data_IF_096167743037
#
_entry.id   IF_096167743037
#
_cell.length_a   1.000
_cell.length_b   1.000
_cell.length_c   1.000
_cell.angle_alpha   90.00
_cell.angle_beta   90.00
_cell.angle_gamma   90.00
#
_symmetry.space_group_name_H-M   'P 1'
#
loop_
_entity.id
_entity.type
_entity.pdbx_description
1 polymer ?
#
# COMPACT_ATOMS: atom_id res chain seq x y z
N UNK A 1 51.26 3.88 22.11
CA UNK A 1 50.08 2.69 21.34
C UNK A 1 48.72 2.10 22.43
N UNK A 2 48.96 2.65 23.55
CA UNK A 2 48.11 1.80 24.63
C UNK A 2 46.08 2.81 24.78
N UNK A 3 46.48 4.38 24.53
CA UNK A 3 44.97 5.02 24.65
C UNK A 3 44.40 5.09 23.80
N UNK A 4 44.73 4.48 22.78
CA UNK A 4 43.58 4.69 21.63
C UNK A 4 42.88 3.09 21.39
N UNK A 5 43.17 1.77 21.94
CA UNK A 5 42.27 1.09 22.12
C UNK A 5 40.69 0.99 23.18
N UNK A 6 41.51 1.90 23.88
CA UNK A 6 40.78 2.15 25.12
C UNK A 6 39.37 2.85 24.86
N UNK A 7 39.07 3.89 23.70
CA UNK A 7 38.28 4.88 23.15
C UNK A 7 37.22 3.97 22.07
N UNK A 8 38.29 2.76 21.32
CA UNK A 8 37.08 2.17 20.66
C UNK A 8 36.80 1.22 21.38
N UNK A 9 37.13 0.40 22.54
CA UNK A 9 36.17 -0.08 23.24
C UNK A 9 34.97 0.28 23.92
N UNK A 10 35.11 1.12 24.45
CA UNK A 10 34.37 2.11 25.06
C UNK A 10 32.79 2.48 24.14
N UNK A 11 33.38 2.95 22.85
CA UNK A 11 32.40 3.06 21.48
C UNK A 11 31.84 2.00 20.91
N UNK A 12 32.60 1.18 21.56
CA UNK A 12 31.80 -0.63 20.68
C UNK A 12 31.14 -1.18 21.61
N UNK A 13 31.33 -0.94 23.33
CA UNK A 13 30.27 -1.30 24.12
C UNK A 13 28.98 -0.33 24.53
N UNK A 14 29.11 0.70 23.85
CA UNK A 14 27.82 2.04 23.81
C UNK A 14 27.06 1.37 23.07
N UNK A 15 27.72 1.33 21.21
CA UNK A 15 26.89 0.61 20.17
C UNK A 15 26.06 -0.31 20.53
N UNK A 16 26.66 -1.24 21.39
CA UNK A 16 26.19 -2.82 21.75
C UNK A 16 24.95 -2.36 23.12
N UNK A 17 25.13 -1.70 23.85
CA UNK A 17 24.33 -1.36 24.41
C UNK A 17 23.04 -0.57 23.78
N UNK A 18 22.84 0.53 23.06
CA UNK A 18 21.98 0.99 21.90
C UNK A 18 21.28 -0.20 20.95
N UNK A 19 21.78 -0.85 20.50
CA UNK A 19 21.57 -2.15 19.99
C UNK A 19 20.77 -2.89 20.64
N UNK A 20 21.13 -3.37 21.94
CA UNK A 20 20.51 -4.36 22.83
C UNK A 20 19.26 -3.93 23.23
N UNK A 21 19.16 -2.29 23.54
CA UNK A 21 18.38 -1.80 23.85
C UNK A 21 17.02 -0.98 23.02
N UNK A 22 17.40 -1.13 21.63
CA UNK A 22 16.58 -0.98 20.22
C UNK A 22 15.64 -2.32 20.24
N UNK A 23 16.84 -3.18 20.19
CA UNK A 23 16.12 -5.18 20.23
C UNK A 23 15.38 -5.01 21.11
N UNK A 24 15.69 -4.87 22.37
CA UNK A 24 14.47 -4.98 23.03
C UNK A 24 13.13 -4.54 23.55
N UNK A 25 12.95 -3.27 22.55
CA UNK A 25 12.33 -2.52 22.43
C UNK A 25 11.01 -3.65 21.33
N UNK A 26 11.43 -4.40 21.05
CA UNK A 26 10.95 -5.51 19.49
C UNK A 26 10.78 -6.95 20.49
N UNK A 27 11.26 -7.17 21.51
CA UNK A 27 11.11 -8.03 21.97
C UNK A 27 10.40 -7.50 23.16
N UNK A 28 9.80 -7.00 24.21
CA UNK A 28 9.11 -7.02 25.73
C UNK A 28 7.79 -6.10 25.29
N UNK A 29 6.54 -6.71 24.57
CA UNK A 29 5.26 -6.86 24.90
C UNK A 29 5.09 -7.93 26.21
N UNK A 30 5.86 -8.06 26.97
CA UNK A 30 5.23 -9.21 28.29
C UNK A 30 4.82 -8.41 29.46
N UNK A 31 4.04 -7.13 29.51
CA UNK A 31 3.54 -6.66 30.64
C UNK A 31 2.00 -7.21 30.74
N UNK A 32 1.24 -8.03 31.46
CA UNK A 32 -0.05 -8.03 31.42
C UNK A 32 -0.71 -6.84 31.95
N UNK A 33 -0.83 -5.85 31.28
CA UNK A 33 -1.32 -4.63 31.64
C UNK A 33 -2.68 -4.69 31.17
N UNK A 34 -3.75 -3.99 31.44
CA UNK A 34 -5.38 -3.91 31.66
C UNK A 34 -6.10 -4.27 29.83
N UNK A 35 -6.22 -5.20 29.42
CA UNK A 35 -6.53 -5.65 28.14
C UNK A 35 -6.94 -4.77 27.77
N UNK A 36 -6.55 -4.34 26.34
CA UNK A 36 -6.49 -2.84 25.60
C UNK A 36 -7.60 -3.36 24.68
N UNK A 37 -8.72 -2.59 24.63
CA UNK A 37 -9.81 -2.94 23.61
C UNK A 37 -9.32 -3.49 22.24
N UNK A 38 -10.15 -4.60 21.91
CA UNK A 38 -10.43 -5.03 20.74
C UNK A 38 -11.24 -5.30 19.74
N UNK A 39 -11.09 -4.94 18.55
CA UNK A 39 -12.58 -4.41 17.88
C UNK A 39 -13.58 -5.29 17.99
N UNK A 40 -14.81 -4.99 18.19
CA UNK A 40 -15.48 -5.61 18.59
C UNK A 40 -16.27 -6.70 17.13
N UNK A 41 -16.53 -7.65 17.24
CA UNK A 41 -16.72 -8.66 15.94
C UNK A 41 -18.53 -9.38 15.90
N UNK A 42 -19.09 -8.75 15.01
CA UNK A 42 -19.15 -8.27 14.01
C UNK A 42 -18.87 -6.74 13.90
N UNK A 43 -17.97 -5.96 13.37
CA UNK A 43 -17.72 -4.76 13.29
C UNK A 43 -18.34 -3.75 13.00
N UNK A 44 -18.41 -2.78 13.61
CA UNK A 44 -19.60 -1.70 14.40
C UNK A 44 -18.95 -0.75 14.32
N UNK A 45 -19.25 0.62 13.31
CA UNK A 45 -19.24 2.22 13.88
C UNK A 45 -19.92 2.78 15.16
N UNK A 46 -19.20 3.19 15.99
CA UNK A 46 -20.19 3.41 17.16
C UNK A 46 -20.54 4.94 17.05
N UNK A 47 -19.99 5.85 15.76
CA UNK A 47 -20.70 6.94 15.51
C UNK A 47 -20.43 7.41 14.27
N UNK A 48 -20.69 8.49 13.31
CA UNK A 48 -20.31 8.91 11.73
C UNK A 48 -18.74 8.65 12.09
N UNK A 49 -18.24 8.60 10.74
CA UNK A 49 -17.11 8.94 10.69
C UNK A 49 -16.48 10.73 10.69
N UNK A 50 -15.17 10.61 11.37
CA UNK A 50 -14.84 11.95 11.81
C UNK A 50 -13.68 12.55 10.23
N UNK A 51 -15.00 13.09 9.22
CA UNK A 51 -13.56 13.53 8.15
C UNK A 51 -12.76 14.70 8.42
N UNK A 52 -11.65 14.51 8.32
CA UNK A 52 -10.18 15.35 8.84
C UNK A 52 -9.92 16.49 7.75
N UNK A 53 -10.35 16.27 6.65
CA UNK A 53 -10.11 17.08 4.88
C UNK A 53 -9.25 16.09 3.92
N UNK A 54 -9.44 16.81 3.23
CA UNK A 54 -8.37 16.52 1.91
C UNK A 54 -6.76 16.62 2.65
N UNK A 55 -5.52 15.06 1.81
CA UNK A 55 -4.07 15.37 2.19
C UNK A 55 -3.96 16.23 1.21
N UNK A 56 -3.43 17.75 1.36
CA UNK A 56 -2.93 18.26 0.95
C UNK A 56 -1.20 18.49 0.78
N UNK A 57 -0.87 18.90 -0.18
CA UNK A 57 0.74 19.20 -0.04
C UNK A 57 1.02 20.30 0.68
N UNK A 58 2.00 20.68 0.95
CA UNK A 58 2.52 21.99 1.92
C UNK A 58 3.05 23.20 1.45
N UNK A 59 3.10 22.93 0.18
CA UNK A 59 4.00 23.90 -0.80
C UNK A 59 2.45 25.04 -1.08
N UNK A 60 1.44 24.65 -0.72
CA UNK A 60 -0.09 25.40 -1.65
C UNK A 60 -0.17 24.99 -2.77
N UNK A 61 0.57 24.82 -3.48
CA UNK A 61 0.21 24.15 -4.94
C UNK A 61 -0.87 23.32 -5.05
N UNK A 62 -2.04 22.70 -6.05
CA UNK A 62 -2.94 22.36 -6.05
C UNK A 62 -2.07 20.86 -6.47
N UNK A 63 -2.70 19.54 -5.69
CA UNK A 63 -2.33 18.15 -6.04
C UNK A 63 -3.17 17.28 -6.13
N UNK A 64 -4.31 17.58 -6.75
CA UNK A 64 -5.09 16.15 -6.66
C UNK A 64 -5.05 15.02 -7.33
N UNK A 65 -5.37 13.82 -6.13
CA UNK A 65 -4.59 12.92 -6.11
C UNK A 65 -5.86 11.56 -6.10
N UNK A 66 -5.10 10.47 -6.26
CA UNK A 66 -5.60 9.12 -6.05
C UNK A 66 -4.82 8.58 -5.71
N UNK A 67 -5.17 7.17 -4.69
CA UNK A 67 -4.58 5.92 -3.58
C UNK A 67 -4.93 6.54 -2.48
N UNK A 68 -3.16 7.13 -2.04
CA UNK A 68 -3.08 7.28 -0.67
C UNK A 68 -2.75 6.88 0.24
N UNK A 69 -2.28 5.29 -0.06
CA UNK A 69 -2.11 4.66 0.97
C UNK A 69 -0.59 5.15 1.52
N UNK A 70 -0.42 4.91 2.95
CA UNK A 70 0.88 5.55 3.87
C UNK A 70 1.91 3.93 3.59
N UNK A 71 2.97 4.40 3.39
CA UNK A 71 3.98 3.74 3.68
C UNK A 71 5.20 4.28 4.54
N UNK A 72 5.84 3.21 5.27
CA UNK A 72 7.31 3.77 6.48
C UNK A 72 8.13 3.24 5.28
N UNK A 73 9.31 4.27 5.33
CA UNK A 73 10.62 3.86 5.52
C UNK A 73 11.84 4.74 5.69
N UNK A 74 12.68 4.13 6.46
CA UNK A 74 13.81 4.64 7.02
C UNK A 74 13.32 5.99 8.51
N UNK A 75 12.34 5.14 9.01
CA UNK A 75 11.60 5.92 10.28
C UNK A 75 10.99 7.30 9.82
N UNK A 76 11.04 6.91 8.55
CA UNK A 76 9.76 8.18 8.05
C UNK A 76 8.75 7.86 7.68
N UNK A 77 7.11 8.61 7.71
CA UNK A 77 6.47 7.87 7.01
C UNK A 77 6.25 8.80 5.91
N UNK A 78 5.43 8.32 5.09
CA UNK A 78 5.11 8.59 3.35
C UNK A 78 3.84 8.38 2.84
N UNK A 79 3.02 9.42 2.14
CA UNK A 79 2.03 8.48 1.13
C UNK A 79 2.46 8.48 0.02
N UNK A 80 1.73 7.13 -0.49
CA UNK A 80 1.97 6.77 -2.05
C UNK A 80 0.42 6.92 -2.35
N UNK A 81 0.97 8.01 -4.10
CA UNK A 81 -0.45 8.00 -3.97
C UNK A 81 0.02 7.45 -5.88
N UNK A 82 -1.56 7.73 -6.32
CA UNK A 82 -1.29 7.03 -7.84
C UNK A 82 -1.04 8.41 -8.92
N UNK A 83 -2.30 8.33 -9.79
CA UNK A 83 -2.30 9.46 -10.57
C UNK A 83 -2.00 10.72 -9.66
N UNK A 84 -1.41 12.05 -9.83
CA UNK A 84 -1.24 13.24 -9.20
C UNK A 84 -1.16 14.18 -9.88
N UNK A 85 -2.52 14.75 -10.35
CA UNK A 85 -2.44 16.08 -11.02
C UNK A 85 -1.72 17.49 -10.93
N UNK A 86 -0.63 17.85 -11.65
CA UNK A 86 0.43 18.76 -11.46
C UNK A 86 0.08 20.12 -11.76
N UNK A 87 -0.09 20.86 -10.71
CA UNK A 87 -0.41 22.60 -11.31
C UNK A 87 1.05 23.49 -10.56
N UNK A 88 1.62 24.14 -11.34
CA UNK A 88 2.02 25.44 -10.90
C UNK A 88 1.59 26.14 -9.60
N UNK A 89 2.11 27.62 -9.26
CA UNK A 89 2.13 28.30 -8.66
C UNK A 89 1.12 29.55 -9.08
N UNK A 90 0.27 29.38 -10.59
CA UNK A 90 -0.42 30.21 -11.09
C UNK A 90 -1.56 29.22 -11.46
N UNK A 91 -1.79 28.27 -11.25
CA UNK A 91 -2.73 27.23 -11.31
C UNK A 91 -2.94 26.47 -12.62
N UNK A 92 -1.66 26.63 -13.52
CA UNK A 92 -1.29 26.40 -14.80
C UNK A 92 -1.35 24.38 -14.79
N UNK A 93 -1.76 23.65 -15.83
CA UNK A 93 -1.55 22.42 -15.65
C UNK A 93 -0.31 21.99 -16.32
N UNK A 94 0.41 21.21 -15.72
CA UNK A 94 2.28 20.60 -15.71
C UNK A 94 1.86 19.34 -16.15
N UNK A 95 0.50 18.63 -15.85
CA UNK A 95 0.66 17.31 -16.51
C UNK A 95 0.28 16.37 -15.36
N UNK A 96 0.18 14.71 -15.76
CA UNK A 96 -0.25 14.06 -14.25
C UNK A 96 1.28 13.49 -14.81
N UNK A 97 1.18 13.13 -13.16
CA UNK A 97 2.36 12.17 -12.70
C UNK A 97 1.71 10.77 -12.05
N UNK A 98 1.69 9.32 -12.67
CA UNK A 98 0.52 8.42 -12.49
C UNK A 98 1.32 7.63 -11.29
N UNK A 99 2.55 7.98 -10.82
CA UNK A 99 2.24 7.25 -9.73
C UNK A 99 3.56 8.56 -8.37
N UNK A 100 3.38 8.82 -7.32
CA UNK A 100 4.55 9.81 -6.86
C UNK A 100 4.28 8.81 -5.28
N UNK A 101 5.47 10.51 -4.79
CA UNK A 101 5.56 10.09 -3.14
C UNK A 101 5.37 10.99 -2.46
N UNK A 102 5.10 11.20 -1.01
CA UNK A 102 5.38 12.32 -0.82
C UNK A 102 5.59 11.93 1.40
N UNK A 103 6.41 12.71 2.06
CA UNK A 103 6.77 12.52 3.05
C UNK A 103 5.51 13.59 3.73
N UNK A 104 5.34 12.53 5.25
CA UNK A 104 4.28 13.12 5.90
C UNK A 104 5.29 13.67 7.02
N UNK A 105 4.91 15.37 7.17
CA UNK A 105 6.07 15.54 7.76
C UNK A 105 5.70 15.84 9.32
N UNK A 106 4.23 15.46 9.84
CA UNK A 106 3.86 14.76 11.32
C UNK A 106 2.69 14.52 11.18
N UNK A 107 3.14 13.48 12.25
CA UNK A 107 2.16 12.32 12.42
C UNK A 107 0.71 12.60 13.02
N UNK A 108 0.72 13.85 13.69
CA UNK A 108 -0.47 14.82 14.50
C UNK A 108 -1.25 15.67 13.24
N UNK A 109 -1.06 15.52 12.01
CA UNK A 109 -1.49 16.31 10.91
C UNK A 109 -1.38 15.70 9.46
N UNK A 110 -2.69 14.70 9.60
CA UNK A 110 -2.00 13.24 8.50
C UNK A 110 -2.85 14.16 7.30
N UNK A 111 -3.39 15.46 6.78
CA UNK A 111 -4.07 15.62 6.17
C UNK A 111 -2.94 16.43 5.24
N UNK A 112 -1.60 16.37 5.91
CA UNK A 112 -0.88 17.15 5.31
C UNK A 112 0.23 16.55 4.48
N UNK A 113 1.09 16.75 3.56
CA UNK A 113 2.00 16.22 2.77
C UNK A 113 3.45 16.44 2.05
N UNK A 114 4.42 16.25 1.79
CA UNK A 114 5.31 17.21 0.91
C UNK A 114 5.93 16.81 0.32
N UNK A 115 6.27 17.20 -0.87
CA UNK A 115 7.41 16.39 -2.04
C UNK A 115 8.53 16.68 -1.86
N UNK A 116 9.07 15.99 -1.76
CA UNK A 116 10.86 15.97 -1.32
C UNK A 116 11.25 17.38 -2.51
N UNK A 117 11.40 16.95 -3.71
CA UNK A 117 11.49 17.92 -4.83
C UNK A 117 10.41 19.16 -5.03
N UNK A 118 10.86 20.01 -4.99
CA UNK A 118 9.89 21.30 -5.44
C UNK A 118 9.73 22.09 -6.98
N UNK A 119 9.86 20.39 -7.79
CA UNK A 119 9.29 20.68 -8.92
C UNK A 119 8.14 21.04 -9.07
N UNK A 120 7.23 21.72 -10.20
CA UNK A 120 5.66 21.72 -10.05
C UNK A 120 5.19 20.82 -10.77
N UNK A 121 5.38 19.53 -11.96
CA UNK A 121 5.57 18.64 -12.09
C UNK A 121 6.41 17.50 -11.46
N UNK A 122 5.42 17.02 -10.63
CA UNK A 122 6.51 16.07 -9.44
C UNK A 122 7.16 14.46 -10.22
N UNK A 123 8.47 14.18 -9.96
CA UNK A 123 8.19 13.18 -11.05
C UNK A 123 8.03 11.65 -10.44
N UNK A 124 8.12 10.88 -11.25
CA UNK A 124 7.32 9.84 -10.81
C UNK A 124 8.33 8.87 -10.04
N UNK A 125 7.44 8.65 -9.18
CA UNK A 125 8.58 7.44 -7.76
C UNK A 125 8.85 6.16 -8.26
N UNK A 126 7.79 5.33 -9.12
CA UNK A 126 8.39 4.79 -9.68
C UNK A 126 8.74 4.88 -11.10
N UNK A 127 10.43 5.06 -11.37
CA UNK A 127 10.97 5.72 -12.91
C UNK A 127 10.01 4.83 -14.10
N UNK A 128 10.08 5.75 -14.84
CA UNK A 128 9.73 5.16 -16.10
C UNK A 128 11.30 4.28 -16.67
N UNK A 129 10.97 3.84 -17.97
CA UNK A 129 11.98 3.22 -18.81
C UNK A 129 12.07 4.08 -19.91
N UNK A 130 13.07 4.15 -20.82
CA UNK A 130 13.06 4.86 -21.85
C UNK A 130 12.11 4.90 -23.06
N UNK A 131 11.67 3.33 -23.36
CA UNK A 131 10.37 3.15 -23.78
C UNK A 131 9.08 4.08 -23.58
N UNK A 132 9.26 3.85 -22.21
CA UNK A 132 7.67 4.62 -21.81
C UNK A 132 7.71 5.68 -21.69
N UNK A 133 8.93 6.80 -21.49
CA UNK A 133 8.64 7.94 -21.35
C UNK A 133 9.15 8.00 -23.08
N UNK A 134 9.75 8.06 -24.08
CA UNK A 134 9.02 7.72 -25.89
C UNK A 134 7.63 7.77 -25.95
N UNK A 135 6.79 6.21 -25.37
CA UNK A 135 5.51 6.21 -25.47
C UNK A 135 4.86 7.50 -25.36
N UNK A 136 4.93 8.08 -23.90
CA UNK A 136 3.88 8.67 -23.29
C UNK A 136 4.42 10.07 -23.63
N UNK A 137 5.37 10.45 -24.43
CA UNK A 137 5.88 11.98 -24.74
C UNK A 137 6.09 12.16 -26.13
N UNK A 138 5.36 10.40 -26.82
CA UNK A 138 5.24 10.56 -28.60
C UNK A 138 3.97 11.59 -29.01
N UNK A 139 3.59 12.66 -30.05
CA UNK A 139 3.21 13.51 -30.12
C UNK A 139 1.74 12.71 -30.61
N UNK A 140 1.57 11.48 -31.17
CA UNK A 140 0.45 10.59 -31.29
C UNK A 140 -0.57 10.14 -30.07
N UNK A 141 0.42 9.92 -28.77
CA UNK A 141 -0.14 9.32 -28.10
C UNK A 141 -0.39 9.98 -26.98
N UNK A 142 0.50 11.44 -27.16
CA UNK A 142 -0.51 12.67 -26.43
C UNK A 142 -1.86 13.03 -27.02
N UNK A 143 -2.03 13.46 -28.37
CA UNK A 143 -3.41 13.69 -29.37
C UNK A 143 -4.05 12.64 -28.55
N UNK A 144 -4.35 11.32 -28.42
CA UNK A 144 -4.80 10.63 -27.97
C UNK A 144 -5.09 10.25 -26.78
N UNK A 145 -4.23 10.86 -25.63
CA UNK A 145 -4.22 11.00 -24.33
C UNK A 145 -4.24 9.65 -23.36
N UNK A 146 -2.95 8.80 -24.80
CA UNK A 146 -2.76 7.40 -24.45
C UNK A 146 -1.33 7.59 -23.19
N UNK A 147 -0.99 6.76 -22.28
CA UNK A 147 0.04 7.10 -21.12
C UNK A 147 0.24 5.32 -21.08
N UNK A 148 1.42 5.14 -20.18
CA UNK A 148 1.77 3.83 -19.14
C UNK A 148 1.49 4.21 -18.56
N UNK A 149 0.83 3.65 -17.21
CA UNK A 149 0.69 4.08 -15.79
C UNK A 149 1.27 2.85 -15.26
N UNK A 150 2.53 3.13 -13.59
CA UNK A 150 3.15 2.32 -13.21
C UNK A 150 2.50 2.40 -11.32
N UNK A 151 1.27 1.87 -11.18
CA UNK A 151 0.39 2.20 -9.85
C UNK A 151 1.10 1.14 -9.05
N UNK A 152 1.17 1.69 -7.76
CA UNK A 152 1.50 0.73 -6.34
C UNK A 152 0.66 0.68 -5.71
N UNK A 153 -0.75 -0.29 -5.60
CA UNK A 153 -0.93 -0.29 -4.83
C UNK A 153 -0.61 -1.23 -3.34
N UNK A 154 -0.09 -2.15 -3.72
CA UNK A 154 0.25 -3.08 -2.83
C UNK A 154 0.94 -2.56 -1.53
N UNK A 155 1.46 -1.64 -1.37
CA UNK A 155 2.13 -1.00 -0.21
C UNK A 155 3.78 -1.15 -0.40
N UNK A 156 4.62 -1.16 0.22
CA UNK A 156 5.91 -1.40 0.53
C UNK A 156 6.13 -2.59 1.58
N UNK A 157 6.91 -3.53 1.20
CA UNK A 157 7.24 -4.33 2.32
C UNK A 157 9.20 -4.36 2.73
N UNK A 158 9.34 -4.57 3.71
CA UNK A 158 10.18 -3.99 4.59
C UNK A 158 11.45 -5.28 3.67
N UNK A 159 12.75 -4.94 3.45
CA UNK A 159 14.07 -6.25 3.30
C UNK A 159 14.08 -5.91 4.94
N UNK A 160 14.33 -7.64 5.38
CA UNK A 160 15.01 -7.85 6.60
C UNK A 160 16.52 -7.23 6.61
N UNK A 161 16.79 -6.97 7.99
CA UNK A 161 18.20 -6.56 8.42
C UNK A 161 18.40 -5.50 7.92
N UNK A 162 17.89 -4.62 7.12
CA UNK A 162 18.45 -3.49 6.36
C UNK A 162 17.99 -2.30 7.47
N UNK A 163 17.57 -2.63 8.65
CA UNK A 163 16.56 -1.45 9.65
C UNK A 163 15.45 -0.71 9.08
N UNK A 164 14.32 -1.05 8.34
CA UNK A 164 13.59 -0.26 8.23
C UNK A 164 13.59 0.60 6.70
N UNK A 165 15.37 0.52 6.00
CA UNK A 165 15.92 1.71 5.19
C UNK A 165 15.89 1.24 3.88
N UNK A 166 15.29 0.16 3.54
CA UNK A 166 15.47 -0.76 1.89
C UNK A 166 13.58 -2.01 1.99
N UNK A 167 12.74 -1.69 1.23
CA UNK A 167 11.52 -2.01 0.58
C UNK A 167 11.99 -2.60 -0.85
N UNK A 168 11.00 -3.30 -0.74
CA UNK A 168 10.56 -3.80 -2.31
C UNK A 168 8.95 -3.38 -2.27
N UNK A 169 8.85 -2.84 -3.69
CA UNK A 169 7.50 -2.85 -4.14
C UNK A 169 6.94 -3.15 -5.55
N UNK A 170 5.60 -3.84 -5.46
CA UNK A 170 5.12 -4.08 -6.92
C UNK A 170 4.19 -2.81 -7.76
N UNK A 171 4.64 -2.97 -9.32
CA UNK A 171 3.67 -1.98 -9.56
C UNK A 171 2.93 -2.67 -10.48
N UNK A 172 1.86 -2.20 -10.66
CA UNK A 172 1.29 -2.51 -11.68
C UNK A 172 1.32 -1.62 -13.17
N UNK A 173 1.78 -1.83 -14.32
CA UNK A 173 1.72 -1.57 -15.43
C UNK A 173 0.42 -1.82 -16.31
N UNK A 174 0.11 -0.83 -16.60
CA UNK A 174 -1.05 -0.50 -17.46
C UNK A 174 -0.81 0.07 -19.18
N UNK A 175 -1.61 0.09 -20.06
CA UNK A 175 -1.71 1.42 -21.03
C UNK A 175 -2.97 1.73 -20.50
N UNK A 176 -3.21 3.00 -20.34
CA UNK A 176 -4.54 3.86 -20.25
C UNK A 176 -4.92 4.80 -21.65
N UNK A 177 -5.70 4.97 -22.58
CA UNK A 177 -6.41 5.88 -22.89
C UNK A 177 -7.28 6.46 -22.29
N UNK A 178 -7.26 7.81 -22.15
CA UNK A 178 -7.72 8.40 -21.07
C UNK A 178 -7.60 8.24 -19.53
N UNK A 179 -8.62 7.82 -18.98
CA UNK A 179 -9.12 7.63 -17.41
C UNK A 179 -9.30 5.69 -17.76
N UNK A 180 -9.23 5.10 -19.07
CA UNK A 180 -9.82 3.80 -18.98
C UNK A 180 -8.35 2.98 -19.16
N UNK A 181 -8.21 1.60 -18.83
CA UNK A 181 -7.24 0.81 -18.89
C UNK A 181 -7.71 -0.18 -20.55
N UNK A 182 -6.48 0.18 -20.85
CA UNK A 182 -6.74 -0.85 -22.47
C UNK A 182 -5.86 -1.45 -22.51
N UNK A 183 -4.81 -1.83 -22.26
CA UNK A 183 -3.84 -3.07 -21.65
C UNK A 183 -3.45 -3.96 -20.29
N UNK A 184 -3.39 -4.62 -20.11
CA UNK A 184 -2.63 -4.84 -18.83
C UNK A 184 -1.01 -5.40 -19.19
N UNK A 185 -0.33 -4.83 -18.83
CA UNK A 185 0.91 -4.87 -19.61
C UNK A 185 2.07 -5.91 -18.46
N UNK A 186 1.40 -6.21 -17.42
CA UNK A 186 2.13 -7.11 -16.24
C UNK A 186 2.08 -6.48 -15.12
N UNK A 187 3.00 -7.00 -13.67
CA UNK A 187 3.41 -6.68 -12.75
C UNK A 187 5.00 -6.61 -13.02
N UNK A 188 5.78 -5.55 -12.38
CA UNK A 188 7.06 -4.95 -12.23
C UNK A 188 7.22 -5.10 -10.45
N UNK A 189 8.66 -4.95 -10.50
CA UNK A 189 8.94 -5.21 -9.24
C UNK A 189 9.99 -3.57 -8.84
N UNK A 190 10.11 -2.80 -8.26
CA UNK A 190 10.99 -2.01 -7.80
C UNK A 190 11.50 -1.80 -6.00
N UNK A 191 12.71 -1.46 -6.11
CA UNK A 191 13.76 -1.09 -4.84
C UNK A 191 13.02 0.29 -4.22
N UNK A 192 12.91 0.47 -3.51
CA UNK A 192 12.88 1.39 -2.96
C UNK A 192 13.95 1.95 -1.50
N UNK A 193 14.62 2.90 -1.16
CA UNK A 193 15.30 2.93 -0.61
C UNK A 193 15.12 4.51 0.17
N UNK A 194 15.79 4.56 1.66
CA UNK A 194 15.49 5.74 2.11
C UNK A 194 17.40 6.76 1.60
N UNK A 195 17.08 7.64 1.14
CA UNK A 195 18.22 8.44 0.70
C UNK A 195 19.23 8.53 2.12
N UNK A 196 20.69 8.90 1.86
CA UNK A 196 21.19 9.31 2.48
C UNK A 196 21.30 11.00 3.19
N UNK A 197 20.52 11.41 2.45
CA UNK A 197 20.12 13.20 2.27
C UNK A 197 18.59 13.01 3.55
N UNK A 198 18.49 13.83 4.13
CA UNK A 198 17.86 14.08 5.87
C UNK A 198 16.02 14.28 5.44
N UNK A 199 15.64 13.60 4.09
CA UNK A 199 14.27 13.68 4.14
C UNK A 199 14.04 12.20 2.75
N UNK A 200 15.02 11.88 2.37
CA UNK A 200 14.59 11.44 0.85
C UNK A 200 14.31 10.03 0.90
N UNK A 201 13.20 9.33 -0.02
CA UNK A 201 13.09 8.11 -0.48
C UNK A 201 13.42 8.02 -1.92
N UNK A 202 14.16 6.96 -2.48
CA UNK A 202 14.82 6.35 -3.72
C UNK A 202 14.05 5.48 -4.50
N UNK A 203 13.38 5.26 -5.67
CA UNK A 203 13.23 3.81 -5.80
C UNK A 203 13.60 3.87 -7.28
N UNK A 204 14.07 2.52 -7.76
CA UNK A 204 14.85 1.76 -8.94
C UNK A 204 14.12 0.59 -8.74
N UNK A 205 13.77 0.30 -10.75
CA UNK A 205 13.22 -1.00 -10.52
C UNK A 205 14.14 -1.57 -10.89
N UNK A 206 14.19 -3.35 -10.62
CA UNK A 206 14.64 -4.53 -10.39
C UNK A 206 14.38 -5.56 -11.24
N UNK A 207 15.21 -6.32 -11.27
CA UNK A 207 14.81 -7.80 -12.10
C UNK A 207 14.12 -6.95 -13.61
N UNK A 208 13.80 -8.49 -14.23
CA UNK A 208 12.97 -8.14 -15.91
C UNK A 208 11.30 -7.84 -15.03
N UNK A 209 11.44 -7.01 -16.51
CA UNK A 209 9.94 -6.88 -16.52
C UNK A 209 9.03 -7.52 -17.88
N UNK A 210 8.16 -8.22 -17.85
CA UNK A 210 7.20 -8.41 -17.01
C UNK A 210 8.11 -9.32 -15.81
N UNK A 211 7.73 -9.38 -14.29
CA UNK A 211 7.91 -10.07 -12.81
C UNK A 211 6.55 -11.33 -13.95
N UNK A 212 5.44 -10.61 -13.80
CA UNK A 212 4.66 -11.59 -14.04
C UNK A 212 3.62 -11.04 -15.21
N UNK A 213 2.89 -11.68 -15.95
CA UNK A 213 2.30 -11.28 -17.15
C UNK A 213 0.89 -10.73 -16.67
N UNK A 214 0.44 -9.76 -17.74
CA UNK A 214 -0.41 -9.16 -17.48
C UNK A 214 -1.61 -9.98 -17.71
N UNK A 215 -1.91 -11.37 -18.60
CA UNK A 215 -2.57 -12.05 -18.40
C UNK A 215 -3.22 -13.15 -17.81
N UNK A 216 -2.53 -13.03 -16.15
CA UNK A 216 -2.79 -13.64 -15.26
C UNK A 216 -3.11 -12.56 -14.04
N UNK A 217 -2.88 -13.10 -13.27
CA UNK A 217 -3.32 -12.49 -11.56
C UNK A 217 -1.93 -11.69 -11.16
N UNK A 218 -2.43 -10.15 -11.06
CA UNK A 218 -1.76 -9.66 -10.95
C UNK A 218 -0.93 -9.40 -9.62
N UNK A 219 -0.52 -10.31 -9.03
CA UNK A 219 0.15 -10.51 -7.80
C UNK A 219 0.90 -9.44 -6.84
N UNK A 220 0.00 -8.81 -5.76
CA UNK A 220 0.40 -8.01 -5.22
C UNK A 220 -0.06 -6.25 -5.20
N UNK A 221 -0.98 -6.53 -6.87
CA UNK A 221 -1.22 -5.60 -6.81
C UNK A 221 -2.88 -4.40 -6.09
N UNK A 222 -3.35 -5.70 -4.84
CA UNK A 222 -4.16 -4.73 -4.13
C UNK A 222 -3.32 -4.83 -2.57
N UNK A 223 -2.80 -5.71 -1.86
CA UNK A 223 -2.11 -5.48 -0.86
C UNK A 223 -0.90 -6.71 -0.41
N UNK A 224 0.27 -6.36 0.19
CA UNK A 224 0.88 -6.89 0.30
C UNK A 224 1.10 -7.56 1.84
N UNK A 225 1.30 -8.08 3.08
CA UNK A 225 1.66 -8.23 3.99
C UNK A 225 2.37 -9.26 4.20
N UNK A 226 3.42 -9.34 5.34
CA UNK A 226 4.33 -9.34 6.27
C UNK A 226 3.77 -10.64 7.03
N UNK A 227 4.13 -11.77 7.17
CA UNK A 227 3.16 -12.20 8.27
C UNK A 227 4.86 -13.10 9.47
N UNK A 228 4.68 -13.50 10.43
CA UNK A 228 5.01 -13.56 11.78
C UNK A 228 5.74 -14.85 11.37
N UNK A 229 5.17 -15.71 10.64
CA UNK A 229 5.86 -17.08 9.94
C UNK A 229 6.62 -16.85 8.78
N UNK A 230 7.81 -15.51 8.60
CA UNK A 230 8.77 -15.64 7.73
C UNK A 230 8.35 -15.36 6.44
N UNK A 231 6.82 -15.01 5.87
CA UNK A 231 6.63 -15.43 4.72
C UNK A 231 5.81 -13.64 4.48
N UNK A 232 5.98 -13.37 2.63
CA UNK A 232 5.16 -12.01 2.76
C UNK A 232 4.13 -12.24 2.07
N UNK A 233 2.96 -11.82 2.48
CA UNK A 233 1.58 -12.47 1.33
C UNK A 233 1.25 -11.49 0.36
N UNK A 234 1.17 -11.88 -0.59
CA UNK A 234 0.61 -10.93 -2.14
C UNK A 234 -0.75 -11.02 -2.78
N UNK A 235 -1.77 -10.00 -2.02
CA UNK A 235 -3.10 -10.17 -2.57
C UNK A 235 -3.09 -9.95 -3.67
N UNK A 236 -3.93 -10.60 -4.80
CA UNK A 236 -4.39 -10.25 -6.25
C UNK A 236 -5.54 -9.86 -6.82
N UNK A 237 -6.05 -9.67 -7.53
CA UNK A 237 -7.06 -9.82 -8.55
C UNK A 237 -6.30 -9.89 -9.66
N UNK A 238 -7.44 -10.29 -10.78
CA UNK A 238 -7.48 -10.45 -12.38
C UNK A 238 -7.60 -8.88 -12.78
N UNK A 239 -7.05 -8.35 -13.69
CA UNK A 239 -7.69 -7.19 -14.95
C UNK A 239 -8.81 -7.35 -14.82
N UNK A 240 -9.23 -6.17 -15.12
CA UNK A 240 -10.82 -5.47 -15.17
C UNK A 240 -11.98 -6.39 -16.07
N UNK A 241 -11.56 -7.24 -16.89
CA UNK A 241 -12.51 -8.06 -18.22
C UNK A 241 -12.77 -9.36 -16.93
N UNK A 242 -12.13 -9.95 -16.22
CA UNK A 242 -12.08 -11.53 -15.60
C UNK A 242 -12.36 -11.30 -14.25
N UNK A 243 -13.01 -10.51 -13.25
CA UNK A 243 -14.06 -11.55 -12.40
C UNK A 243 -14.09 -10.72 -11.11
N UNK A 244 -14.47 -11.32 -10.17
CA UNK A 244 -14.73 -10.89 -8.55
C UNK A 244 -13.79 -11.66 -8.01
N UNK A 245 -12.97 -12.72 -8.93
CA UNK A 245 -12.08 -13.77 -8.23
C UNK A 245 -10.80 -12.37 -7.24
N UNK A 246 -10.06 -13.12 -6.09
CA UNK A 246 -9.12 -12.86 -5.86
C UNK A 246 -8.23 -14.08 -5.33
N UNK A 247 -6.78 -13.47 -5.19
CA UNK A 247 -5.78 -15.07 -5.37
C UNK A 247 -4.51 -14.68 -4.06
N UNK A 248 -3.92 -15.47 -3.82
CA UNK A 248 -2.70 -15.25 -2.84
C UNK A 248 -1.54 -15.69 -3.24
N UNK A 249 -0.74 -15.07 -3.33
CA UNK A 249 0.42 -15.51 -3.55
C UNK A 249 1.50 -15.26 -2.99
N UNK A 250 2.70 -15.83 -2.28
CA UNK A 250 3.79 -15.34 -1.29
C UNK A 250 4.95 -16.00 -1.31
N UNK A 251 6.09 -15.44 -0.56
CA UNK A 251 7.47 -15.67 -0.84
C UNK A 251 8.20 -15.52 0.44
N UNK A 252 9.40 -15.82 0.60
CA UNK A 252 9.90 -15.79 1.94
C UNK A 252 10.03 -14.68 2.03
N UNK A 253 10.03 -14.01 3.01
CA UNK A 253 10.61 -12.20 3.48
C UNK A 253 12.09 -12.07 3.63
N UNK A 254 12.62 -12.66 3.80
CA UNK A 254 13.84 -12.50 3.34
C UNK A 254 14.65 -13.13 1.82
N UNK A 255 13.90 -13.76 0.99
CA UNK A 255 13.88 -14.04 -0.13
C UNK A 255 14.37 -12.56 -1.20
N UNK A 256 14.85 -12.79 -2.00
CA UNK A 256 14.96 -11.86 -3.34
C UNK A 256 13.79 -12.32 -3.94
N UNK A 257 13.20 -10.95 -4.21
CA UNK A 257 11.54 -10.70 -5.21
C UNK A 257 11.70 -10.77 -6.33
N UNK A 258 12.88 -10.64 -7.01
CA UNK A 258 13.23 -10.52 -8.31
C UNK A 258 12.73 -11.65 -8.94
N UNK A 259 13.48 -12.67 -7.99
CA UNK A 259 13.27 -14.04 -8.59
C UNK A 259 12.02 -14.84 -8.35
N UNK A 260 11.39 -15.19 -9.67
CA UNK A 260 10.09 -15.81 -9.79
C UNK A 260 9.92 -16.99 -9.14
N UNK A 261 11.13 -17.36 -9.17
CA UNK A 261 11.07 -19.30 -8.55
C UNK A 261 10.73 -19.17 -6.91
N UNK A 262 11.60 -18.32 -6.39
CA UNK A 262 10.81 -18.02 -4.90
C UNK A 262 9.33 -18.04 -4.98
N UNK A 263 8.54 -17.93 -5.67
CA UNK A 263 7.36 -17.45 -5.47
C UNK A 263 6.57 -18.80 -4.93
N UNK A 264 5.30 -18.88 -4.08
CA UNK A 264 4.32 -20.05 -4.04
C UNK A 264 3.07 -19.39 -4.06
N UNK A 265 2.47 -20.00 -4.65
CA UNK A 265 1.19 -19.78 -4.87
C UNK A 265 -0.49 -20.92 -4.37
N UNK A 266 -1.08 -20.17 -4.27
CA UNK A 266 -2.42 -21.26 -3.10
C UNK A 266 -3.18 -21.74 -4.46
N UNK A 267 -3.39 -23.08 -3.61
CA UNK A 267 -4.05 -23.90 -4.53
C UNK A 267 -5.82 -24.10 -4.15
N UNK A 268 -6.36 -24.75 -5.12
CA UNK A 268 -7.86 -25.14 -4.57
C UNK A 268 -7.81 -26.29 -3.17
N UNK A 269 -6.48 -26.94 -3.42
CA UNK A 269 -6.36 -28.63 -2.36
C UNK A 269 -6.30 -27.11 -0.96
N UNK A 270 -5.67 -26.27 -0.78
CA UNK A 270 -4.83 -25.31 0.30
C UNK A 270 -3.67 -25.38 0.27
N UNK A 271 -2.89 -26.30 -0.89
CA UNK A 271 -1.84 -26.10 -0.39
C UNK A 271 -1.34 -25.00 -1.43
N UNK A 272 0.47 -25.14 -0.76
CA UNK A 272 1.31 -24.23 -1.71
C UNK A 272 1.86 -24.61 -2.80
N UNK A 273 1.84 -24.26 -4.27
CA UNK A 273 2.25 -25.09 -5.17
C UNK A 273 3.64 -24.02 -5.76
N UNK A 274 4.54 -23.95 -5.94
CA UNK A 274 5.35 -23.40 -6.71
C UNK A 274 5.58 -22.57 -8.31
N UNK A 275 4.08 -23.17 -8.70
CA UNK A 275 3.97 -22.81 -10.30
C UNK A 275 2.69 -22.77 -10.26
N UNK A 276 1.87 -22.39 -11.28
CA UNK A 276 0.46 -22.25 -12.02
C UNK A 276 0.01 -22.29 -13.49
N UNK A 277 -0.92 -22.92 -13.69
CA UNK A 277 -1.01 -22.69 -15.32
C UNK A 277 -2.44 -22.16 -15.36
N UNK A 278 -2.76 -21.48 -16.33
CA UNK A 278 -4.08 -21.48 -16.66
C UNK A 278 -5.13 -22.40 -17.08
N UNK A 279 -6.28 -22.47 -16.99
CA UNK A 279 -6.98 -21.30 -17.00
C UNK A 279 -6.93 -20.69 -15.87
N UNK A 280 -7.40 -19.16 -15.64
CA UNK A 280 -7.95 -19.10 -14.16
C UNK A 280 -8.85 -18.53 -13.85
N UNK A 281 -9.49 -18.49 -12.53
CA UNK A 281 -10.58 -18.22 -12.46
C UNK A 281 -11.33 -19.42 -11.59
N UNK A 282 -12.79 -19.94 -11.41
CA UNK A 282 -13.32 -20.56 -10.82
C UNK A 282 -12.70 -21.78 -11.83
N UNK A 283 -12.39 -22.16 -12.77
CA UNK A 283 -11.72 -23.49 -13.24
C UNK A 283 -10.36 -24.01 -13.38
N UNK A 284 -9.89 -22.37 -12.64
CA UNK A 284 -8.39 -22.98 -12.27
C UNK A 284 -8.14 -23.61 -11.27
N UNK A 285 -6.80 -23.98 -10.86
CA UNK A 285 -6.50 -24.72 -9.88
C UNK A 285 -5.79 -24.02 -8.69
N UNK A 286 -6.10 -21.79 -9.20
CA UNK A 286 -5.77 -21.13 -8.17
C UNK A 286 -6.94 -21.13 -6.89
N UNK A 287 -6.72 -20.95 -5.68
CA UNK A 287 -7.66 -20.41 -4.56
C UNK A 287 -7.92 -19.27 -5.08
N UNK A 288 -9.48 -19.09 -5.99
CA UNK A 288 -10.39 -17.65 -6.12
C UNK A 288 -10.79 -17.26 -5.13
N UNK A 289 -11.43 -17.54 -3.96
CA UNK A 289 -12.13 -17.48 -2.78
C UNK A 289 -11.50 -16.27 -1.85
N UNK A 290 -10.12 -16.14 -1.92
CA UNK A 290 -9.48 -15.22 -1.03
C UNK A 290 -9.75 -13.55 -0.76
N UNK A 291 -10.95 -13.10 0.09
CA UNK A 291 -11.40 -11.95 -0.14
C UNK A 291 -11.56 -12.12 -1.22
N UNK A 292 -12.51 -12.72 -2.39
CA UNK A 292 -13.32 -12.59 -3.34
C UNK A 292 -14.59 -11.55 -3.49
N UNK A 293 -14.73 -10.91 -3.96
CA UNK A 293 -15.97 -9.34 -4.59
C UNK A 293 -14.88 -8.22 -3.92
N UNK A 294 -13.88 -8.54 -3.50
CA UNK A 294 -12.67 -6.93 -3.10
C UNK A 294 -11.89 -6.64 -3.63
N UNK A 295 -11.63 -5.17 -3.30
CA UNK A 295 -11.46 -4.20 -4.95
C UNK A 295 -9.97 -4.06 -4.06
N UNK A 296 -9.77 -2.49 -4.14
CA UNK A 296 -8.82 -1.99 -3.04
C UNK A 296 -8.79 -1.80 -1.81
N UNK A 297 -7.92 -1.99 -0.87
CA UNK A 297 -7.42 -2.01 0.16
C UNK A 297 -6.32 -2.67 0.81
N UNK A 298 -6.76 -2.78 2.00
CA UNK A 298 -5.32 -3.31 2.81
C UNK A 298 -5.38 -3.91 3.74
N UNK A 299 -4.80 -5.12 3.94
CA UNK A 299 -4.41 -6.17 5.22
C UNK A 299 -3.27 -5.70 5.77
N UNK A 300 -3.85 -5.24 7.59
CA UNK A 300 -2.65 -5.47 8.51
C UNK A 300 -2.83 -5.88 9.26
N UNK A 301 -1.94 -6.88 10.03
CA UNK A 301 -1.78 -7.90 10.66
C UNK A 301 -1.20 -6.84 12.24
N UNK A 302 -2.67 -6.89 12.83
CA UNK A 302 -2.78 -6.25 14.57
C UNK A 302 -3.11 -7.23 15.70
N UNK A 303 -2.33 -8.39 16.01
CA UNK A 303 -2.76 -9.21 17.10
C UNK A 303 -3.12 -9.05 18.09
N UNK A 304 -3.12 -7.54 18.88
CA UNK A 304 -3.23 -6.99 19.98
C UNK A 304 -4.71 -6.42 20.01
N UNK A 305 -5.25 -5.97 18.97
CA UNK A 305 -6.56 -5.03 18.58
C UNK A 305 -7.68 -5.94 17.76
N UNK A 306 -7.17 -6.71 16.97
CA UNK A 306 -7.77 -7.21 16.24
C UNK A 306 -8.47 -8.45 17.22
N UNK A 307 -9.82 -9.02 16.49
CA UNK A 307 -11.05 -9.96 17.16
C UNK A 307 -9.48 -11.13 17.77
N UNK A 308 -9.83 -11.57 18.45
CA UNK A 308 -9.09 -12.79 19.09
C UNK A 308 -9.56 -14.11 18.19
N UNK A 309 -8.17 -14.77 18.19
CA UNK A 309 -7.96 -15.67 17.19
C UNK A 309 -7.71 -15.28 15.83
N UNK A 310 -8.41 -13.89 15.31
CA UNK A 310 -8.31 -13.34 13.86
C UNK A 310 -7.25 -12.71 13.70
N UNK A 311 -5.92 -12.15 13.59
CA UNK A 311 -5.09 -11.00 14.11
C UNK A 311 -4.49 -10.14 12.70
N UNK A 312 -5.33 -10.90 11.95
CA UNK A 312 -5.01 -10.08 10.49
C UNK A 312 -6.73 -9.29 10.29
N UNK A 313 -6.54 -8.23 9.85
CA UNK A 313 -7.55 -7.44 9.60
C UNK A 313 -7.29 -6.69 8.05
N UNK A 314 -8.66 -6.82 7.58
CA UNK A 314 -8.98 -6.18 5.93
C UNK A 314 -9.68 -4.88 6.16
N UNK A 315 -9.19 -3.94 5.52
CA UNK A 315 -10.36 -2.69 5.12
C UNK A 315 -9.89 -2.40 4.06
N UNK A 316 -10.89 -2.12 2.88
CA UNK A 316 -10.85 -1.46 1.95
C UNK A 316 -12.33 -1.54 1.55
N UNK A 317 -12.87 -1.53 -0.05
CA UNK A 317 -14.06 -1.15 -0.34
C UNK A 317 -14.06 -2.78 -1.31
N UNK A 318 -15.18 -2.70 -1.91
CA UNK A 318 -15.84 -3.89 -3.31
C UNK A 318 -15.02 -3.76 -4.78
N UNK A 319 -15.46 -4.52 -5.36
CA UNK A 319 -14.43 -3.94 -7.16
C UNK A 319 -15.81 -3.53 -7.43
N UNK A 320 -17.23 -3.69 -7.63
CA UNK A 320 -18.09 -2.80 -7.41
C UNK A 320 -17.48 -1.26 -7.16
N UNK A 321 -18.13 -0.40 -7.78
CA UNK A 321 -18.27 0.87 -7.13
C UNK A 321 -19.49 1.47 -6.60
N UNK A 322 -19.65 0.89 -5.68
CA UNK A 322 -20.34 0.78 -4.82
C UNK A 322 -20.30 1.92 -3.43
N UNK A 323 -18.45 2.07 -3.09
CA UNK A 323 -18.29 3.48 -2.01
C UNK A 323 -18.72 2.64 -0.62
N UNK A 324 -18.79 1.50 -0.50
CA UNK A 324 -18.75 0.24 0.43
C UNK A 324 -17.83 0.27 1.31
N UNK A 325 -17.43 0.43 2.65
CA UNK A 325 -16.33 0.33 3.60
C UNK A 325 -16.50 -1.37 4.41
N UNK A 326 -15.40 -2.00 3.76
CA UNK A 326 -15.87 -3.36 3.86
C UNK A 326 -14.89 -3.85 4.98
N UNK A 327 -14.68 -4.29 5.67
CA UNK A 327 -14.06 -5.03 7.10
C UNK A 327 -14.12 -6.15 7.03
N UNK A 328 -12.68 -7.30 7.29
CA UNK A 328 -12.53 -8.21 7.40
C UNK A 328 -11.69 -8.84 8.26
N UNK A 329 -11.83 -9.87 8.91
CA UNK A 329 -10.81 -10.81 10.02
C UNK A 329 -10.62 -11.90 9.36
N UNK A 330 -9.77 -12.53 9.83
CA UNK A 330 -8.50 -13.89 9.23
C UNK A 330 -7.96 -13.90 10.63
N UNK A 331 -7.55 -15.43 10.59
CA UNK A 331 -6.61 -16.11 11.23
C UNK A 331 -5.11 -16.08 10.82
N UNK A 332 -5.43 -16.18 9.04
CA UNK A 332 -4.19 -16.24 8.33
C UNK A 332 -4.20 -15.72 7.26
N UNK A 333 -3.40 -14.73 6.46
CA UNK A 333 -2.96 -14.36 5.73
C UNK A 333 -3.96 -14.43 4.48
N UNK A 334 -4.47 -16.27 3.67
CA UNK A 334 -5.30 -16.57 3.06
C UNK A 334 -6.47 -16.79 3.03
N UNK A 335 -6.91 -16.58 4.63
CA UNK A 335 -8.01 -16.82 5.22
C UNK A 335 -8.81 -18.17 5.98
N UNK A 336 -10.07 -18.70 6.01
CA UNK A 336 -10.76 -18.13 5.51
C UNK A 336 -11.64 -16.63 6.25
N UNK A 337 -11.54 -15.66 5.41
CA UNK A 337 -11.97 -14.07 5.56
C UNK A 337 -13.35 -14.11 5.88
N UNK A 338 -13.95 -13.57 6.58
CA UNK A 338 -14.75 -13.05 7.40
C UNK A 338 -15.32 -11.49 6.95
N UNK A 339 -16.02 -11.23 5.83
CA UNK A 339 -15.60 -9.36 5.51
C UNK A 339 -17.77 -9.11 5.88
N UNK A 340 -17.47 -8.11 6.34
CA UNK A 340 -18.76 -6.96 6.01
C UNK A 340 -18.55 -5.85 6.27
N UNK A 341 -19.75 -5.77 5.13
CA UNK A 341 -19.98 -4.22 4.72
C UNK A 341 -20.63 -3.17 6.23
N UNK A 342 -19.77 -2.41 6.21
CA UNK A 342 -20.12 -1.61 8.08
C UNK A 342 -21.13 -0.31 7.37
N UNK A 343 -20.62 0.50 6.14
CA UNK A 343 -21.28 1.44 5.37
C UNK A 343 -20.62 2.52 4.33
N UNK A 344 -21.27 3.32 3.62
CA UNK A 344 -21.09 3.52 2.41
C UNK A 344 -19.67 4.71 3.49
N UNK A 345 -18.94 4.92 2.34
CA UNK A 345 -17.90 5.93 2.85
C UNK A 345 -18.43 7.37 2.88
N UNK A 346 -18.35 8.24 3.74
CA UNK A 346 -18.55 9.62 2.93
C UNK A 346 -18.47 10.20 1.94
N UNK A 347 -19.02 11.49 1.80
CA UNK A 347 -18.82 11.96 0.42
C UNK A 347 -17.62 13.14 1.04
N UNK A 348 -16.78 13.48 0.63
CA UNK A 348 -16.25 14.83 0.95
C UNK A 348 -16.66 16.09 0.21
N UNK A 349 -17.07 16.08 -1.56
CA UNK A 349 -17.63 16.85 -2.45
C UNK A 349 -19.02 16.32 -2.70
N UNK A 350 -19.64 17.23 -3.17
CA UNK A 350 -21.06 16.84 -3.28
C UNK A 350 -21.06 16.15 -4.95
N UNK A 351 -20.14 16.37 -5.87
CA UNK A 351 -20.31 15.64 -7.16
C UNK A 351 -19.47 14.53 -7.21
N UNK A 352 -19.20 13.52 -5.76
CA UNK A 352 -18.49 12.61 -5.69
C UNK A 352 -19.41 11.71 -6.03
N UNK A 353 -19.04 10.64 -7.17
CA UNK A 353 -19.85 9.67 -7.08
C UNK A 353 -19.36 8.32 -6.77
N UNK A 354 -17.68 7.48 -6.87
CA UNK A 354 -17.51 7.09 -6.16
C UNK A 354 -16.19 7.14 -5.28
N UNK A 355 -16.07 6.33 -4.02
CA UNK A 355 -15.20 6.52 -2.87
C UNK A 355 -14.23 5.20 -3.11
N UNK A 356 -13.12 5.48 -3.64
CA UNK A 356 -11.92 3.76 -3.37
C UNK A 356 -10.87 3.70 -2.78
N UNK A 357 -10.18 2.97 -2.92
CA UNK A 357 -8.47 2.72 -2.47
C UNK A 357 -8.21 3.13 -0.98
N UNK A 358 -9.36 2.43 -0.53
CA UNK A 358 -9.51 2.31 1.21
C UNK A 358 -8.49 1.83 2.00
N UNK A 359 -7.72 2.72 2.68
CA UNK A 359 -6.65 2.17 3.25
C UNK A 359 -6.46 2.66 4.40
N UNK A 360 -6.46 1.68 5.40
CA UNK A 360 -6.05 2.02 6.86
C UNK A 360 -4.48 2.41 7.21
N UNK A 361 -4.25 3.13 7.97
CA UNK A 361 -2.98 4.06 8.66
C UNK A 361 -3.30 3.61 9.96
N UNK A 362 -1.95 2.37 10.24
CA UNK A 362 -1.87 1.93 11.46
C UNK A 362 -1.31 3.03 12.31
N UNK A 363 0.05 4.21 11.89
CA UNK A 363 0.52 5.00 12.82
C UNK A 363 0.15 5.88 13.04
N UNK A 364 -1.20 6.05 12.76
CA UNK A 364 -1.86 7.50 13.20
C UNK A 364 -3.36 7.00 13.77
N UNK A 365 -3.60 6.12 13.97
CA UNK A 365 -4.93 5.17 14.19
C UNK A 365 -4.21 5.43 16.25
N UNK A 366 -5.84 5.00 17.08
CA UNK A 366 -5.90 4.83 18.49
C UNK A 366 -6.21 3.32 18.65
N UNK A 367 -6.22 2.24 18.34
CA UNK A 367 -6.44 1.09 18.38
C UNK A 367 -6.93 0.82 19.05
N UNK A 368 -6.56 0.95 20.64
CA UNK A 368 -7.22 0.48 21.61
C UNK A 368 -8.07 0.68 22.21
N UNK A 369 -8.68 2.32 21.47
CA UNK A 369 -9.99 2.56 21.38
C UNK A 369 -10.90 2.52 19.80
N UNK A 370 -10.48 2.00 19.30
CA UNK A 370 -11.32 1.57 17.82
C UNK A 370 -11.15 2.65 17.16
N UNK A 371 -10.11 3.61 17.14
CA UNK A 371 -10.33 4.61 16.55
C UNK A 371 -8.44 4.22 15.11
N UNK A 372 -9.69 4.23 13.98
CA UNK A 372 -8.89 3.90 12.99
C UNK A 372 -8.91 5.01 11.69
N UNK A 373 -7.38 5.64 11.50
CA UNK A 373 -7.11 6.46 10.52
C UNK A 373 -7.24 5.71 9.45
N UNK A 374 -8.27 6.52 8.39
CA UNK A 374 -8.57 5.85 6.87
C UNK A 374 -8.37 6.94 6.08
N UNK A 375 -7.90 6.80 5.06
CA UNK A 375 -8.02 7.68 3.80
C UNK A 375 -8.59 6.79 2.15
N UNK A 376 -9.15 7.71 1.45
CA UNK A 376 -9.95 7.20 0.35
C UNK A 376 -9.57 7.94 -0.83
N UNK A 377 -9.60 7.53 -1.59
CA UNK A 377 -10.01 8.55 -3.04
C UNK A 377 -11.33 9.06 -3.09
N UNK A 378 -11.77 10.33 -3.47
CA UNK A 378 -13.17 11.05 -3.46
C UNK A 378 -13.30 11.06 -4.80
N UNK A 379 -13.94 10.64 -6.32
CA UNK A 379 -13.58 11.38 -7.51
C UNK A 379 -14.09 12.38 -7.89
N UNK A 380 -14.92 12.88 -7.10
CA UNK A 380 -15.46 14.64 -7.51
C UNK A 380 -15.07 15.47 -7.99
N UNK A 381 -13.63 15.73 -8.50
CA UNK A 381 -12.23 16.35 -9.18
C UNK A 381 -10.90 15.75 -9.96
N UNK A 382 -11.29 15.72 -11.11
CA UNK A 382 -10.36 15.42 -12.08
C UNK A 382 -9.71 14.14 -11.70
N UNK A 383 -10.54 13.32 -11.48
CA UNK A 383 -9.91 11.41 -10.92
C UNK A 383 -9.43 11.56 -9.95
N UNK A 384 -9.66 12.28 -8.74
CA UNK A 384 -9.36 11.77 -7.24
C UNK A 384 -8.75 13.40 -6.59
N UNK A 385 -9.06 13.06 -5.52
CA UNK A 385 -9.15 13.64 -4.03
C UNK A 385 -8.82 12.66 -3.29
N UNK A 386 -7.40 12.56 -2.19
CA UNK A 386 -7.32 12.03 -1.22
C UNK A 386 -7.82 12.51 -0.01
N UNK A 387 -8.67 11.58 0.61
CA UNK A 387 -9.30 12.11 2.05
C UNK A 387 -8.77 11.49 3.28
N UNK A 388 -8.81 12.44 3.95
CA UNK A 388 -8.36 11.80 5.49
C UNK A 388 -9.69 11.58 6.54
N UNK A 389 -9.87 10.37 6.98
CA UNK A 389 -10.52 10.35 8.34
C UNK A 389 -10.43 9.06 9.36
N UNK A 390 -10.75 9.73 10.55
CA UNK A 390 -11.10 8.68 11.54
C UNK A 390 -12.49 7.62 11.82
N UNK A 391 -11.89 6.50 11.57
CA UNK A 391 -13.54 5.63 11.86
C UNK A 391 -13.54 5.03 13.24
N UNK A 392 -14.44 5.07 14.21
CA UNK A 392 -14.45 4.81 15.82
C UNK A 392 -15.21 3.27 15.32
N UNK A 393 -14.45 1.83 15.84
CA UNK A 393 -15.33 0.78 16.09
C UNK A 393 -15.35 0.57 17.17
N UNK A 394 -16.27 -0.25 17.38
CA UNK A 394 -16.80 -0.89 18.84
C UNK A 394 -16.00 -1.44 19.39
N UNK A 395 -15.27 -1.69 20.26
CA UNK A 395 -14.40 -2.36 21.27
C UNK A 395 -14.56 -3.18 22.19
N UNK A 396 -14.25 -4.49 22.51
CA UNK A 396 -14.18 -5.67 23.89
C UNK A 396 -13.34 -5.52 24.94
#
# INVERSE_FOLDING_TARGET
MYRIKSAFDKVSNRLQSFASEEEQAWGKTQNEGPRQGRIAWPPKLVCPPKVLGEVIDTSGRRYPRDIGRSVQLGGRMYYMFGDTFCFDDHDEFRGVTNNSIALIPSLETPTKSRYIRHEAKVPEFVPFSNNELDFCEGHENKVQNRRIVNWAFGGLIHVPGTHGREGWLFYDQVETHGATPVKQNGIGLAKARSSSTDEGIECERVGSFPLFDGNGPLWGNISSVDSPDGWTYLLSGIGSENGLDNYMARIRTDADFSIKSNYSYLMKSGEWAPSYSPPYGPFGELAHGVLAGQGQGAIAFIPDHAPHGKPFLWIGCEKFPTSQLCIGVAARPEGPWEVHKVGEMPKFTADAKTRYCIYPHIWGSDLANGKILITWSDDGTMGGKVIAGIFTFAVV
#
